data_IF_731117230992
#
_entry.id   IF_731117230992
#
_cell.length_a   1.000
_cell.length_b   1.000
_cell.length_c   1.000
_cell.angle_alpha   90.00
_cell.angle_beta   90.00
_cell.angle_gamma   90.00
#
_symmetry.space_group_name_H-M   'P 1'
#
loop_
_entity.id
_entity.type
_entity.pdbx_description
1 polymer ?
#
# COMPACT_ATOMS: atom_id res chain seq x y z
N UNK A 1 7.17 -0.81 28.42
CA UNK A 1 6.41 0.27 29.22
C UNK A 1 7.75 1.45 28.93
N UNK A 2 7.76 2.35 27.99
CA UNK A 2 9.03 3.34 27.67
C UNK A 2 7.63 4.54 27.77
N UNK A 3 8.50 5.47 29.27
CA UNK A 3 7.21 6.21 29.81
C UNK A 3 7.19 7.29 28.82
N UNK A 4 6.31 7.98 28.74
CA UNK A 4 6.01 9.62 28.10
C UNK A 4 6.16 10.47 28.85
N UNK A 5 7.36 10.89 28.87
CA UNK A 5 8.09 11.86 29.99
C UNK A 5 9.26 12.57 29.69
N UNK A 6 9.15 13.19 27.98
CA UNK A 6 10.26 13.64 27.62
C UNK A 6 9.57 15.36 27.29
N UNK A 7 8.36 15.35 27.20
CA UNK A 7 7.92 16.50 26.96
C UNK A 7 7.50 17.67 27.78
N UNK A 8 6.65 16.91 28.98
CA UNK A 8 6.40 17.39 30.20
C UNK A 8 7.53 17.87 31.35
N UNK A 9 8.73 17.25 31.19
CA UNK A 9 10.15 18.29 31.54
C UNK A 9 10.69 18.92 30.78
N UNK A 10 10.45 19.18 29.79
CA UNK A 10 11.41 20.20 28.47
C UNK A 10 9.94 21.42 28.59
N UNK A 11 8.73 20.94 28.82
CA UNK A 11 7.87 22.42 29.26
C UNK A 11 7.81 22.93 30.51
N UNK A 12 8.29 22.26 31.93
CA UNK A 12 8.63 22.65 32.90
C UNK A 12 9.89 23.27 32.97
N UNK A 13 10.61 22.89 32.13
CA UNK A 13 12.23 23.75 31.84
C UNK A 13 11.99 25.47 31.57
N UNK A 14 11.09 25.56 30.37
CA UNK A 14 10.96 26.58 29.56
C UNK A 14 9.85 27.61 30.39
N UNK A 15 9.22 27.08 31.34
CA UNK A 15 8.01 27.61 31.79
C UNK A 15 8.82 28.40 33.58
N UNK A 16 9.95 27.66 33.96
CA UNK A 16 10.69 28.16 34.67
C UNK A 16 11.36 29.65 34.16
N UNK A 17 11.92 29.24 33.27
CA UNK A 17 12.70 30.38 32.91
C UNK A 17 11.98 31.68 32.35
N UNK A 18 10.88 31.32 31.99
CA UNK A 18 9.90 32.02 31.35
C UNK A 18 9.15 33.52 33.12
N UNK A 19 9.43 32.61 33.74
CA UNK A 19 8.61 32.92 35.52
C UNK A 19 10.26 33.92 35.80
N UNK A 20 11.43 33.42 35.51
CA UNK A 20 12.25 34.06 35.95
C UNK A 20 12.34 35.71 35.49
N UNK A 21 12.51 35.51 33.78
CA UNK A 21 11.95 36.48 32.67
C UNK A 21 11.22 37.45 33.12
N UNK A 22 10.12 37.37 33.50
CA UNK A 22 8.48 37.72 34.10
C UNK A 22 8.88 38.50 35.30
N UNK A 23 9.68 38.21 35.94
CA UNK A 23 10.38 39.50 37.02
C UNK A 23 10.92 40.85 36.81
N UNK A 24 11.52 40.92 35.55
CA UNK A 24 12.06 41.91 35.15
C UNK A 24 11.93 42.40 34.09
N UNK A 25 10.78 42.87 33.30
CA UNK A 25 10.29 43.24 32.24
C UNK A 25 9.05 43.88 31.72
N UNK A 26 8.64 44.85 31.37
CA UNK A 26 7.67 45.86 30.87
C UNK A 26 6.72 45.22 30.43
N UNK A 27 5.25 45.52 31.14
CA UNK A 27 4.39 44.49 30.88
C UNK A 27 3.08 44.93 29.54
N UNK A 28 3.54 45.72 29.23
CA UNK A 28 2.96 45.91 27.82
C UNK A 28 3.46 45.29 27.15
N UNK A 29 4.76 45.11 26.64
CA UNK A 29 5.61 43.64 25.59
C UNK A 29 5.34 42.48 25.73
N UNK A 30 4.96 42.15 27.57
CA UNK A 30 4.49 40.83 27.35
C UNK A 30 3.57 40.27 27.24
N UNK A 31 2.31 41.31 27.67
CA UNK A 31 0.82 40.30 27.11
C UNK A 31 0.95 40.27 25.77
N UNK A 32 1.51 40.35 24.78
CA UNK A 32 1.55 40.16 23.45
C UNK A 32 2.16 39.08 23.03
N UNK A 33 3.43 38.65 23.73
CA UNK A 33 4.08 37.54 23.89
C UNK A 33 3.51 36.24 24.41
N UNK A 34 2.36 36.30 25.35
CA UNK A 34 1.90 35.03 26.09
C UNK A 34 0.56 34.87 25.43
N UNK A 35 0.00 36.38 24.58
CA UNK A 35 -1.24 35.97 23.70
C UNK A 35 -0.34 35.40 22.31
N UNK A 36 0.54 35.30 21.77
CA UNK A 36 0.90 34.72 20.85
C UNK A 36 1.56 33.26 21.36
N UNK A 37 2.08 32.89 22.24
CA UNK A 37 2.21 31.42 22.98
C UNK A 37 0.98 30.97 23.14
N UNK A 38 0.07 31.07 23.94
CA UNK A 38 -1.12 30.66 24.15
C UNK A 38 -1.60 30.72 22.58
N UNK A 39 -2.24 31.26 21.68
CA UNK A 39 -2.70 31.53 19.89
C UNK A 39 -1.29 30.01 19.88
N UNK A 40 -0.33 29.76 19.76
CA UNK A 40 0.60 28.96 19.35
C UNK A 40 0.18 27.36 19.95
N UNK A 41 -0.25 27.40 21.40
CA UNK A 41 -0.49 26.61 22.04
C UNK A 41 -1.99 26.09 22.20
N UNK A 42 -2.47 26.53 21.55
CA UNK A 42 -4.08 26.41 21.18
C UNK A 42 -4.10 25.69 19.89
N UNK A 43 -2.85 26.40 18.60
CA UNK A 43 -2.87 25.34 17.71
C UNK A 43 -1.77 24.09 17.38
N UNK A 44 -0.94 24.34 18.35
CA UNK A 44 -0.34 22.43 18.97
C UNK A 44 -0.86 21.70 19.67
N UNK A 45 -2.26 22.21 20.15
CA UNK A 45 -3.02 21.47 20.51
C UNK A 45 -3.93 20.68 19.68
N UNK A 46 -3.70 20.93 18.22
CA UNK A 46 -3.93 19.94 17.27
C UNK A 46 -3.51 19.23 16.76
N UNK A 47 -2.17 18.94 17.55
CA UNK A 47 -2.16 17.38 16.78
C UNK A 47 -2.60 16.22 16.73
N UNK A 48 -3.35 16.47 15.41
CA UNK A 48 -4.26 15.43 15.34
C UNK A 48 -3.23 13.89 15.52
N UNK A 49 -3.86 13.28 16.80
CA UNK A 49 -2.62 11.88 17.03
C UNK A 49 -3.07 11.20 15.82
N UNK A 50 -2.18 11.12 15.31
CA UNK A 50 -1.68 10.40 13.72
C UNK A 50 -1.36 8.97 14.95
N UNK A 51 -1.87 8.05 14.70
CA UNK A 51 -2.24 6.61 15.15
C UNK A 51 -0.48 6.59 14.85
N UNK A 52 0.66 5.71 15.31
CA UNK A 52 1.86 5.28 14.82
C UNK A 52 1.81 4.32 13.91
N UNK A 53 1.08 3.65 13.64
CA UNK A 53 0.35 2.36 12.81
C UNK A 53 0.58 2.93 11.53
N UNK A 54 0.35 5.03 11.60
CA UNK A 54 -0.44 5.51 9.96
C UNK A 54 1.06 5.33 9.39
N UNK A 55 2.35 5.50 9.91
CA UNK A 55 3.52 5.49 9.32
C UNK A 55 3.76 3.95 8.26
N UNK A 56 4.02 4.28 7.34
CA UNK A 56 4.07 3.09 6.65
C UNK A 56 5.49 2.64 6.40
N UNK A 57 6.09 1.53 7.00
CA UNK A 57 7.15 1.11 6.95
C UNK A 57 7.35 -0.35 5.89
N UNK A 58 6.00 -0.74 5.72
CA UNK A 58 5.85 -1.93 4.73
C UNK A 58 6.15 -1.58 3.24
N UNK A 59 6.06 -0.15 3.17
CA UNK A 59 5.91 0.19 1.28
C UNK A 59 7.51 0.69 1.51
N UNK A 60 8.49 0.39 2.16
CA UNK A 60 10.06 -0.20 2.20
C UNK A 60 10.53 -1.02 1.34
N UNK A 61 9.55 -2.66 2.31
CA UNK A 61 9.90 -3.69 1.97
C UNK A 61 9.03 -4.24 0.68
N UNK A 62 7.87 -3.69 0.36
CA UNK A 62 7.33 -3.63 -1.29
C UNK A 62 8.28 -2.98 -2.16
N UNK A 63 8.49 -1.78 -2.06
CA UNK A 63 9.44 -1.30 -3.22
C UNK A 63 10.88 -2.10 -3.46
N UNK A 64 11.42 -2.61 -2.51
CA UNK A 64 12.53 -3.28 -2.94
C UNK A 64 12.48 -4.69 -3.20
N UNK A 65 11.16 -5.36 -3.16
CA UNK A 65 10.71 -6.56 -3.80
C UNK A 65 10.14 -5.91 -5.34
N UNK A 66 9.41 -4.90 -5.41
CA UNK A 66 8.96 -4.78 -6.95
C UNK A 66 10.01 -4.32 -7.67
N UNK A 67 10.86 -2.98 -7.13
CA UNK A 67 12.47 -2.94 -8.17
C UNK A 67 13.19 -4.55 -8.09
N UNK A 68 13.37 -5.12 -7.72
CA UNK A 68 14.15 -6.75 -7.53
C UNK A 68 13.23 -7.54 -8.88
N UNK A 69 11.80 -7.31 -8.75
CA UNK A 69 11.25 -8.10 -9.93
C UNK A 69 11.03 -7.22 -11.18
N UNK A 70 10.95 -6.18 -11.00
CA UNK A 70 10.86 -5.12 -12.40
C UNK A 70 12.48 -5.19 -12.93
N UNK A 71 13.40 -5.63 -12.20
CA UNK A 71 14.93 -5.78 -12.62
C UNK A 71 14.79 -7.30 -13.32
N UNK A 72 14.29 -7.84 -13.01
CA UNK A 72 14.50 -9.42 -13.45
C UNK A 72 13.77 -8.98 -14.96
N UNK A 73 12.59 -8.76 -14.92
CA UNK A 73 11.68 -8.71 -16.16
C UNK A 73 12.36 -8.06 -17.17
N UNK A 74 13.23 -7.08 -17.08
CA UNK A 74 13.76 -6.16 -17.29
C UNK A 74 14.83 -7.37 -18.69
N UNK A 75 15.40 -7.98 -18.06
CA UNK A 75 16.78 -8.79 -18.40
C UNK A 75 16.02 -9.63 -19.31
N UNK A 76 14.90 -10.31 -18.70
CA UNK A 76 14.31 -11.11 -20.18
C UNK A 76 13.75 -10.65 -20.97
N UNK A 77 12.99 -9.09 -21.11
CA UNK A 77 12.94 -8.19 -22.20
C UNK A 77 14.45 -8.37 -23.48
N UNK A 78 15.48 -7.89 -22.40
CA UNK A 78 16.85 -7.77 -23.20
C UNK A 78 16.64 -8.76 -23.93
N UNK A 79 17.05 -9.80 -23.48
CA UNK A 79 16.52 -11.43 -24.10
C UNK A 79 16.53 -12.02 -25.16
N UNK A 80 15.47 -11.04 -25.90
CA UNK A 80 14.08 -11.05 -26.99
C UNK A 80 15.22 -10.39 -27.33
N UNK A 81 15.97 -9.69 -27.76
CA UNK A 81 16.85 -9.08 -28.58
C UNK A 81 18.23 -9.31 -28.74
N UNK A 82 18.62 -10.13 -28.12
CA UNK A 82 20.14 -10.33 -27.64
C UNK A 82 20.10 -12.08 -28.18
N UNK A 83 19.23 -12.95 -27.98
CA UNK A 83 19.11 -14.28 -27.97
C UNK A 83 18.40 -14.83 -29.24
N UNK A 84 18.70 -15.18 -30.55
CA UNK A 84 17.82 -15.86 -31.80
C UNK A 84 16.89 -16.59 -31.00
N UNK A 85 17.42 -17.33 -30.46
CA UNK A 85 15.53 -18.95 -30.06
C UNK A 85 15.27 -18.51 -29.22
N UNK A 86 15.33 -17.00 -28.16
CA UNK A 86 14.16 -16.85 -27.02
C UNK A 86 13.17 -15.60 -27.74
N UNK A 87 12.09 -16.51 -27.65
CA UNK A 87 11.16 -15.33 -28.72
C UNK A 87 10.33 -14.79 -27.80
N UNK A 88 8.97 -14.38 -27.66
CA UNK A 88 7.72 -14.24 -26.92
C UNK A 88 6.95 -14.95 -26.47
N UNK A 89 7.23 -16.19 -26.93
CA UNK A 89 6.53 -17.26 -25.79
C UNK A 89 6.92 -17.78 -24.95
N UNK A 90 8.53 -17.83 -24.86
CA UNK A 90 9.36 -18.15 -23.82
C UNK A 90 9.76 -16.76 -22.67
N UNK A 91 9.40 -15.83 -23.31
CA UNK A 91 9.41 -14.68 -22.42
C UNK A 91 8.24 -15.11 -21.68
N UNK A 92 7.39 -15.03 -22.17
CA UNK A 92 5.83 -14.96 -21.00
C UNK A 92 5.98 -16.56 -20.19
N UNK A 93 6.80 -17.82 -20.92
CA UNK A 93 6.64 -18.89 -20.18
C UNK A 93 7.46 -17.99 -18.55
N UNK A 94 8.59 -17.43 -18.59
CA UNK A 94 9.24 -17.11 -18.06
C UNK A 94 8.87 -16.18 -17.47
N UNK A 95 7.89 -15.23 -17.46
CA UNK A 95 7.79 -13.95 -16.72
C UNK A 95 6.67 -14.14 -16.10
N UNK A 96 5.59 -14.87 -16.44
CA UNK A 96 4.19 -15.02 -15.69
C UNK A 96 4.57 -15.57 -14.24
N UNK A 97 5.81 -16.31 -13.45
CA UNK A 97 5.66 -16.64 -12.07
C UNK A 97 6.52 -15.19 -11.96
N UNK A 98 7.07 -14.59 -12.36
CA UNK A 98 7.53 -13.62 -11.30
C UNK A 98 6.55 -12.34 -11.36
N UNK A 99 5.51 -12.30 -12.60
CA UNK A 99 4.24 -10.84 -12.27
C UNK A 99 3.40 -11.74 -10.76
N UNK A 100 3.73 -13.19 -10.95
CA UNK A 100 2.92 -14.24 -9.96
C UNK A 100 2.94 -13.72 -8.31
N UNK A 101 4.87 -13.88 -8.04
CA UNK A 101 5.64 -13.46 -7.30
C UNK A 101 5.04 -11.49 -7.03
N UNK A 102 5.04 -11.23 -7.97
CA UNK A 102 4.69 -9.08 -7.90
C UNK A 102 2.88 -9.32 -6.88
N UNK A 103 2.35 -10.44 -7.52
CA UNK A 103 0.91 -10.01 -7.18
C UNK A 103 1.07 -10.94 -5.50
N UNK A 104 1.70 -11.79 -5.12
CA UNK A 104 1.62 -12.29 -3.76
C UNK A 104 2.32 -11.16 -2.52
N UNK A 105 3.17 -10.49 -3.54
CA UNK A 105 4.10 -9.20 -2.59
C UNK A 105 3.02 -8.02 -2.44
N UNK A 106 2.11 -7.67 -3.27
CA UNK A 106 1.10 -7.03 -3.19
C UNK A 106 0.39 -7.56 -2.05
N UNK A 107 -0.30 -9.30 -2.70
CA UNK A 107 -1.12 -9.56 -1.25
C UNK A 107 -0.93 -9.31 0.10
N UNK A 108 0.84 -9.57 0.12
CA UNK A 108 1.21 -9.29 1.46
C UNK A 108 1.22 -7.93 2.40
N UNK A 109 1.60 -6.94 1.33
CA UNK A 109 1.21 -5.55 1.96
C UNK A 109 0.46 -5.36 1.83
N UNK A 110 -0.87 -5.23 0.98
CA UNK A 110 -2.10 -5.37 1.84
C UNK A 110 -2.61 -6.11 2.82
N UNK A 111 -2.32 -6.97 2.79
CA UNK A 111 -2.87 -7.74 3.97
C UNK A 111 -1.99 -6.87 5.54
N UNK A 112 -0.92 -6.87 5.02
CA UNK A 112 -0.04 -6.13 6.54
C UNK A 112 -0.80 -5.01 6.63
N UNK A 113 -1.32 -4.04 5.67
CA UNK A 113 -1.90 -2.61 5.80
C UNK A 113 -3.39 -3.22 6.53
N UNK A 114 -4.06 -3.79 6.57
CA UNK A 114 -4.92 -4.32 7.41
C UNK A 114 -5.05 -4.62 8.81
N UNK A 115 -3.73 -5.04 9.07
CA UNK A 115 -3.65 -5.71 10.20
C UNK A 115 -3.34 -4.54 10.96
N UNK A 116 -2.28 -3.59 10.07
CA UNK A 116 -1.65 -2.70 10.95
C UNK A 116 -2.96 -1.40 11.18
N UNK A 117 -4.00 -1.36 10.16
CA UNK A 117 -5.31 -0.67 10.74
C UNK A 117 -6.32 -0.77 11.58
N UNK A 118 -6.60 -2.48 11.51
CA UNK A 118 -7.36 -3.20 12.36
C UNK A 118 -7.10 -3.96 13.23
N UNK A 119 -6.29 -4.05 13.94
CA UNK A 119 -5.25 -5.14 14.27
C UNK A 119 -5.54 -6.83 14.18
N UNK A 120 -6.17 -7.08 13.37
CA UNK A 120 -6.88 -8.15 12.56
C UNK A 120 -6.82 -8.35 11.26
N UNK A 121 -7.18 -9.40 10.58
CA UNK A 121 -7.47 -10.15 9.47
C UNK A 121 -8.86 -10.37 9.26
N UNK A 122 -10.02 -10.66 10.56
CA UNK A 122 -11.01 -11.57 10.16
C UNK A 122 -12.44 -10.84 9.42
N UNK A 123 -11.94 -9.47 9.11
CA UNK A 123 -12.45 -8.95 8.20
C UNK A 123 -11.81 -8.17 7.18
N UNK A 124 -10.72 -9.03 6.67
CA UNK A 124 -9.96 -8.16 5.32
C UNK A 124 -10.85 -8.28 4.30
N UNK A 125 -11.66 -9.08 3.75
CA UNK A 125 -13.02 -8.89 3.17
C UNK A 125 -13.59 -7.82 2.57
N UNK A 126 -13.91 -7.18 3.93
CA UNK A 126 -14.47 -5.95 4.00
C UNK A 126 -13.72 -4.82 2.88
N UNK A 127 -12.50 -4.66 3.79
CA UNK A 127 -11.28 -3.95 3.31
C UNK A 127 -10.60 -3.96 1.90
N UNK A 128 -10.72 -4.95 1.34
CA UNK A 128 -10.71 -5.20 0.13
C UNK A 128 -11.58 -4.94 -0.56
N UNK A 129 -13.06 -4.76 -0.54
CA UNK A 129 -13.88 -4.25 -1.52
C UNK A 129 -13.38 -2.66 -1.48
N UNK A 130 -12.85 -2.09 -0.43
CA UNK A 130 -12.91 -0.27 -0.39
C UNK A 130 -12.08 0.11 -1.77
N UNK A 131 -12.62 0.91 -2.56
CA UNK A 131 -12.06 1.99 -3.54
C UNK A 131 -13.08 2.88 -3.84
N UNK A 132 -11.99 4.11 -4.40
CA UNK A 132 -12.44 5.17 -4.74
C UNK A 132 -13.66 5.31 -5.82
N UNK A 133 -15.02 5.99 -5.51
CA UNK A 133 -15.79 6.18 -6.69
C UNK A 133 -16.04 4.75 -7.23
N UNK A 134 -16.03 3.46 -6.20
CA UNK A 134 -16.54 2.25 -6.97
C UNK A 134 -18.10 1.92 -6.67
N UNK A 135 -18.77 1.96 -8.23
CA UNK A 135 -20.15 1.52 -8.37
C UNK A 135 -20.67 0.56 -7.47
N UNK A 136 -22.01 0.59 -7.30
CA UNK A 136 -22.33 -0.20 -6.29
C UNK A 136 -22.41 -1.44 -6.95
N UNK A 137 -22.37 -2.93 -6.40
CA UNK A 137 -22.13 -4.27 -6.42
C UNK A 137 -20.94 -4.67 -7.43
N UNK A 138 -20.03 -3.66 -7.80
CA UNK A 138 -18.94 -3.92 -8.95
C UNK A 138 -18.12 -4.36 -7.71
N UNK A 139 -16.65 -4.72 -8.29
CA UNK A 139 -15.67 -5.48 -7.60
C UNK A 139 -14.30 -4.63 -8.09
N UNK A 140 -13.86 -4.15 -7.02
CA UNK A 140 -12.68 -3.55 -6.76
C UNK A 140 -11.43 -3.79 -7.48
N UNK A 141 -10.32 -2.73 -7.67
CA UNK A 141 -9.15 -3.31 -8.04
C UNK A 141 -8.23 -4.33 -6.96
N UNK A 142 -8.49 -4.19 -5.92
CA UNK A 142 -8.13 -4.28 -4.73
C UNK A 142 -8.72 -6.23 -4.64
N UNK A 143 -9.56 -6.59 -5.14
CA UNK A 143 -10.12 -7.76 -5.01
C UNK A 143 -9.53 -8.58 -6.22
N UNK A 144 -9.15 -7.92 -7.10
CA UNK A 144 -8.40 -8.37 -8.56
C UNK A 144 -7.13 -8.53 -8.30
N UNK A 145 -5.87 -7.88 -7.46
CA UNK A 145 -4.94 -8.47 -7.01
C UNK A 145 -4.74 -9.47 -6.51
N UNK A 146 -6.01 -9.58 -4.87
CA UNK A 146 -5.64 -10.73 -4.11
C UNK A 146 -6.56 -12.20 -5.10
N UNK A 147 -6.87 -11.99 -5.66
CA UNK A 147 -7.25 -12.67 -7.03
C UNK A 147 -6.38 -13.71 -7.79
N UNK A 148 -5.39 -12.96 -8.18
CA UNK A 148 -4.10 -12.82 -8.74
C UNK A 148 -3.24 -13.62 -8.37
N UNK A 149 -3.38 -12.89 -7.53
CA UNK A 149 -2.08 -13.55 -6.03
C UNK A 149 -2.56 -15.21 -5.78
N UNK A 150 -3.62 -15.41 -5.31
CA UNK A 150 -4.29 -16.21 -4.86
C UNK A 150 -4.11 -17.76 -6.59
N UNK A 151 -4.51 -16.80 -7.56
CA UNK A 151 -4.11 -17.76 -8.70
C UNK A 151 -2.71 -17.95 -9.07
N UNK A 152 -1.91 -17.69 -8.83
CA UNK A 152 -0.70 -17.61 -9.07
C UNK A 152 -0.04 -18.72 -8.15
N UNK A 153 -0.46 -18.68 -6.81
CA UNK A 153 -0.04 -19.54 -5.34
C UNK A 153 -0.63 -21.55 -6.15
N UNK A 154 -2.17 -21.47 -7.11
CA UNK A 154 -2.39 -22.34 -6.81
C UNK A 154 -2.78 -23.14 -8.10
N UNK A 155 -2.46 -22.02 -9.27
CA UNK A 155 -2.33 -22.54 -10.68
C UNK A 155 -2.54 -23.70 -10.88
N UNK A 156 -1.57 -24.80 -10.26
CA UNK A 156 -1.49 -25.82 -10.70
C UNK A 156 -2.29 -26.60 -9.77
N UNK A 157 -3.11 -26.35 -8.93
CA UNK A 157 -4.19 -26.86 -8.89
C UNK A 157 -5.28 -27.18 -8.92
N UNK A 158 -5.45 -26.80 -10.13
CA UNK A 158 -6.67 -26.71 -11.41
C UNK A 158 -7.70 -25.90 -11.08
N UNK A 159 -8.74 -26.21 -11.12
CA UNK A 159 -9.89 -24.72 -10.67
C UNK A 159 -9.59 -24.06 -9.75
N UNK A 160 -9.38 -22.81 -10.00
CA UNK A 160 -9.16 -21.86 -8.57
C UNK A 160 -10.65 -21.74 -7.69
N UNK A 161 -10.23 -21.95 -6.83
CA UNK A 161 -11.19 -21.36 -5.36
C UNK A 161 -12.16 -20.12 -5.47
N UNK A 162 -13.81 -20.92 -5.37
CA UNK A 162 -14.81 -20.00 -5.52
C UNK A 162 -14.36 -18.60 -5.44
N UNK A 163 -13.98 -17.67 -4.18
CA UNK A 163 -13.76 -16.84 -4.22
C UNK A 163 -12.89 -15.97 -5.01
N UNK A 164 -11.73 -16.83 -5.68
CA UNK A 164 -10.74 -16.57 -6.61
C UNK A 164 -11.50 -16.34 -7.95
N UNK A 165 -12.34 -17.59 -8.28
CA UNK A 165 -13.17 -17.44 -9.98
C UNK A 165 -14.27 -16.38 -9.32
N UNK A 166 -14.79 -16.62 -8.41
CA UNK A 166 -16.15 -14.60 -8.89
C UNK A 166 -15.63 -13.46 -9.10
N UNK A 167 -14.33 -13.59 -8.70
CA UNK A 167 -13.63 -12.24 -9.52
C UNK A 167 -12.71 -12.50 -10.57
N UNK A 168 -12.32 -13.34 -11.14
CA UNK A 168 -11.61 -13.47 -12.33
C UNK A 168 -12.71 -13.58 -13.07
N UNK A 169 -14.04 -13.89 -12.78
CA UNK A 169 -15.51 -14.20 -13.77
C UNK A 169 -15.73 -12.89 -14.32
N UNK A 170 -15.61 -11.92 -12.94
CA UNK A 170 -16.51 -10.54 -12.75
C UNK A 170 -15.45 -9.86 -13.96
N UNK A 171 -14.02 -10.22 -14.01
CA UNK A 171 -13.00 -9.59 -14.52
C UNK A 171 -12.91 -9.86 -15.98
N UNK A 172 -13.94 -10.80 -16.46
CA UNK A 172 -13.77 -11.72 -17.76
C UNK A 172 -12.26 -11.84 -18.20
N UNK A 173 -11.77 -12.89 -17.21
CA UNK A 173 -10.20 -13.20 -16.91
C UNK A 173 -10.28 -14.81 -17.05
N UNK A 174 -9.61 -15.24 -18.08
CA UNK A 174 -9.89 -16.20 -18.56
C UNK A 174 -8.85 -17.48 -17.72
N UNK A 175 -9.17 -18.68 -16.73
CA UNK A 175 -8.76 -19.48 -16.14
C UNK A 175 -8.77 -20.75 -16.22
N UNK A 176 -9.53 -21.11 -16.85
CA UNK A 176 -10.04 -21.97 -17.70
C UNK A 176 -8.79 -22.90 -19.22
N UNK A 177 -8.61 -23.99 -19.04
CA UNK A 177 -7.89 -24.00 -20.47
C UNK A 177 -6.41 -23.13 -21.38
N UNK A 178 -6.11 -22.82 -20.32
CA UNK A 178 -5.08 -21.60 -20.65
C UNK A 178 -3.80 -22.32 -21.56
N UNK A 179 -4.37 -22.12 -22.79
CA UNK A 179 -3.08 -23.34 -23.54
C UNK A 179 -2.06 -22.10 -24.28
N UNK A 180 -2.53 -21.14 -24.35
CA UNK A 180 -1.82 -19.60 -24.73
C UNK A 180 -1.39 -18.62 -23.13
N UNK A 181 -0.40 -18.05 -22.80
CA UNK A 181 0.06 -17.29 -21.91
C UNK A 181 -0.25 -16.20 -21.53
N UNK A 182 -0.44 -15.65 -23.20
CA UNK A 182 -0.48 -14.42 -23.17
C UNK A 182 -2.15 -14.49 -22.42
N UNK A 183 -3.08 -15.32 -22.82
CA UNK A 183 -4.46 -15.29 -22.22
C UNK A 183 -4.39 -16.00 -20.86
N UNK A 184 -3.40 -16.25 -20.45
CA UNK A 184 -3.27 -16.47 -18.78
C UNK A 184 -3.96 -15.14 -17.64
N UNK A 185 -4.76 -15.99 -16.30
CA UNK A 185 -4.96 -14.50 -16.00
C UNK A 185 -4.03 -13.74 -15.26
N UNK A 186 -2.78 -14.03 -15.37
CA UNK A 186 -1.78 -13.00 -14.94
C UNK A 186 -1.48 -12.02 -15.86
N UNK A 187 -1.22 -11.82 -16.81
CA UNK A 187 -1.15 -10.99 -17.91
C UNK A 187 -2.53 -10.60 -18.49
N UNK A 188 -3.61 -11.42 -18.45
CA UNK A 188 -4.93 -10.62 -18.44
C UNK A 188 -5.21 -9.32 -17.60
N UNK A 189 -4.89 -9.78 -16.03
CA UNK A 189 -4.87 -8.83 -15.32
C UNK A 189 -3.62 -7.68 -15.52
N UNK A 190 -2.75 -7.67 -15.49
CA UNK A 190 -1.93 -7.21 -15.76
C UNK A 190 -2.23 -5.54 -17.22
N UNK A 191 -2.98 -6.68 -18.13
CA UNK A 191 -3.66 -5.01 -18.89
C UNK A 191 -4.54 -4.49 -18.77
N UNK A 192 -5.11 -4.71 -17.65
CA UNK A 192 -6.20 -3.97 -16.87
C UNK A 192 -5.59 -3.01 -16.09
N UNK A 193 -4.73 -2.98 -15.25
CA UNK A 193 -3.59 -2.46 -14.69
C UNK A 193 -3.15 -1.18 -15.16
N UNK A 194 -2.15 -1.46 -16.23
CA UNK A 194 -1.20 -0.74 -16.96
C UNK A 194 -0.78 -1.21 -18.14
N UNK A 195 -0.77 -0.50 -19.32
CA UNK A 195 0.15 -0.51 -20.82
C UNK A 195 1.45 -1.08 -20.11
N UNK A 196 2.02 -2.39 -20.71
CA UNK A 196 3.35 -2.67 -20.60
C UNK A 196 3.59 -3.53 -19.11
N UNK A 197 2.65 -3.48 -18.79
CA UNK A 197 2.73 -4.45 -17.02
C UNK A 197 3.79 -3.76 -16.11
N UNK A 198 3.48 -2.66 -16.08
CA UNK A 198 4.58 -1.42 -14.81
C UNK A 198 3.59 -1.88 -13.69
N UNK A 199 4.97 -2.79 -13.28
CA UNK A 199 4.87 -3.12 -11.52
C UNK A 199 5.08 -1.59 -10.55
N UNK A 200 5.14 -0.52 -10.35
CA UNK A 200 4.81 0.94 -10.12
C UNK A 200 3.57 1.11 -9.93
N UNK A 201 2.88 1.19 -10.95
CA UNK A 201 1.69 1.42 -11.46
C UNK A 201 0.83 1.00 -10.45
N UNK A 202 1.13 -1.03 -10.29
CA UNK A 202 0.29 -1.75 -9.11
C UNK A 202 0.59 -1.39 -7.95
N UNK A 203 1.90 -1.00 -7.65
CA UNK A 203 2.20 -0.45 -6.18
C UNK A 203 1.89 0.86 -6.03
N UNK A 204 1.69 2.29 -6.76
CA UNK A 204 0.88 3.21 -6.48
C UNK A 204 -0.43 3.07 -6.18
N UNK A 205 -0.92 1.84 -6.93
CA UNK A 205 -2.50 1.60 -6.43
C UNK A 205 -2.50 1.00 -4.96
N UNK A 206 -2.16 -0.30 -4.92
CA UNK A 206 -2.03 -1.07 -3.36
C UNK A 206 -1.73 1.09 -2.07
N UNK A 207 -0.57 1.38 -2.57
CA UNK A 207 -0.33 2.65 -1.47
C UNK A 207 -1.26 3.91 -1.50
N UNK A 208 -2.01 4.01 -2.28
CA UNK A 208 -2.98 4.64 -2.43
C UNK A 208 -4.48 4.36 -1.92
N UNK A 209 -4.54 3.16 -1.98
CA UNK A 209 -6.00 2.22 -1.55
C UNK A 209 -5.48 2.19 0.59
N UNK A 210 -4.33 2.18 0.63
CA UNK A 210 -3.80 2.17 1.97
C UNK A 210 -4.33 3.48 2.70
N UNK A 211 -3.69 4.53 2.00
CA UNK A 211 -3.88 5.64 2.27
C UNK A 211 -5.71 6.24 2.59
N UNK A 212 -6.32 6.13 1.01
CA UNK A 212 -7.86 5.56 1.32
C UNK A 212 -8.30 5.16 2.46
N UNK A 213 -7.99 4.35 2.85
CA UNK A 213 -8.43 3.29 3.81
C UNK A 213 -7.91 3.97 5.07
N UNK A 214 -7.06 4.47 5.70
CA UNK A 214 -6.80 5.34 6.58
C UNK A 214 -7.97 6.60 6.81
N UNK A 215 -8.15 7.54 5.56
CA UNK A 215 -8.16 8.54 5.50
C UNK A 215 -10.25 8.65 5.89
N UNK A 216 -10.71 7.20 5.05
CA UNK A 216 -12.21 7.04 5.34
C UNK A 216 -12.63 6.58 6.50
N UNK A 217 -11.58 6.21 7.41
CA UNK A 217 -12.14 5.89 9.14
C UNK A 217 -11.52 6.90 10.23
N UNK A 218 -10.44 7.75 9.58
CA UNK A 218 -10.24 8.93 10.70
C UNK A 218 -11.05 10.30 10.70
#
# INVERSE_FOLDING_TARGET
MVTAHSGDYLYKKIHAKLKIFLALSDTGKLMKVIEKFDFEKQNMTKITNTHFLRIDHRVVSLSMAITGLTETISVLKNQLNEIHWYDGEWFLEESEPIYGLAFIAFQNYINGSIKDFADSLNEKETYYKLEKNLPEGNKSRIELIIALANYAKHKDEGIPHRGTKEILDHFNLNYEDVNYLDKSPIFQGLNLFSEGWDLFTLKTLVTDWREYMWARFD
#
